data_IF_197946298637
#
_entry.id   IF_197946298637
#
_cell.length_a   1.000
_cell.length_b   1.000
_cell.length_c   1.000
_cell.angle_alpha   90.00
_cell.angle_beta   90.00
_cell.angle_gamma   90.00
#
_symmetry.space_group_name_H-M   'P 1'
#
loop_
_entity.id
_entity.type
_entity.pdbx_description
1 polymer ?
#
# COMPACT_ATOMS: atom_id res chain seq x y z
N UNK A 1 23.60 1.53 2.34
CA UNK A 1 24.56 0.55 1.65
C UNK A 1 23.46 0.08 0.33
N UNK A 2 24.35 0.65 -0.75
CA UNK A 2 23.46 -0.24 -2.29
C UNK A 2 23.67 -1.39 -2.08
N UNK A 3 22.55 -2.38 -2.66
CA UNK A 3 22.30 -3.85 -2.21
C UNK A 3 23.09 -4.34 -3.95
N UNK A 4 23.60 -5.70 -4.00
CA UNK A 4 24.28 -5.49 -4.64
C UNK A 4 23.41 -6.36 -6.16
N UNK A 5 22.16 -6.46 -6.25
CA UNK A 5 20.80 -6.41 -7.21
C UNK A 5 21.45 -5.07 -7.86
N UNK A 6 21.11 -3.95 -7.19
CA UNK A 6 21.11 -2.25 -7.06
C UNK A 6 22.33 -2.15 -8.37
N UNK A 7 23.75 -2.34 -7.00
CA UNK A 7 24.85 -1.89 -8.01
C UNK A 7 24.67 -2.49 -9.55
N UNK A 8 24.20 -3.61 -10.03
CA UNK A 8 24.20 -4.45 -10.76
C UNK A 8 23.37 -3.63 -12.08
N UNK A 9 21.99 -3.13 -11.54
CA UNK A 9 21.27 -2.20 -12.39
C UNK A 9 22.05 -0.86 -12.77
N UNK A 10 22.48 -0.32 -12.06
CA UNK A 10 23.26 0.34 -11.91
C UNK A 10 24.24 0.99 -13.24
N UNK A 11 25.00 -0.25 -13.05
CA UNK A 11 26.12 -0.58 -14.17
C UNK A 11 25.71 -0.71 -15.62
N UNK A 12 24.79 -1.33 -15.54
CA UNK A 12 23.65 -1.93 -16.57
C UNK A 12 23.31 -0.43 -17.41
N UNK A 13 22.46 0.19 -16.83
CA UNK A 13 22.14 1.81 -17.30
C UNK A 13 23.46 2.47 -17.66
N UNK A 14 24.24 2.93 -16.62
CA UNK A 14 25.23 3.58 -17.31
C UNK A 14 25.84 3.16 -18.33
N UNK A 15 25.94 1.82 -18.59
CA UNK A 15 26.12 0.83 -19.82
C UNK A 15 25.44 1.56 -20.93
N UNK A 16 24.51 1.36 -20.97
CA UNK A 16 23.46 1.44 -22.05
C UNK A 16 23.54 3.42 -22.02
N UNK A 17 22.97 4.27 -20.92
CA UNK A 17 23.69 5.85 -21.63
C UNK A 17 24.85 6.01 -22.53
N UNK A 18 25.78 5.70 -22.43
CA UNK A 18 27.19 5.39 -22.44
C UNK A 18 27.15 4.89 -23.83
N UNK A 19 26.80 3.81 -24.55
CA UNK A 19 26.38 3.55 -25.86
C UNK A 19 25.48 3.65 -26.62
N UNK A 20 23.98 4.73 -25.68
CA UNK A 20 22.86 5.39 -26.62
C UNK A 20 24.05 6.88 -27.58
N UNK A 21 24.83 7.05 -26.34
CA UNK A 21 25.12 8.66 -26.59
C UNK A 21 26.35 8.20 -28.25
N UNK A 22 26.96 6.89 -28.47
CA UNK A 22 27.52 6.59 -29.63
C UNK A 22 27.16 5.92 -30.13
N UNK A 23 25.84 5.14 -30.28
CA UNK A 23 25.60 3.99 -31.22
C UNK A 23 23.93 4.42 -31.36
N UNK A 24 23.54 3.92 -32.28
CA UNK A 24 21.87 3.84 -32.59
C UNK A 24 21.42 2.85 -31.47
N UNK A 25 20.10 3.14 -31.02
CA UNK A 25 19.58 2.21 -29.84
C UNK A 25 19.12 1.30 -30.65
N UNK A 26 18.94 0.57 -31.90
CA UNK A 26 18.61 -0.75 -32.36
C UNK A 26 19.89 -1.58 -32.54
N UNK A 27 21.10 -0.99 -32.51
CA UNK A 27 22.12 -1.84 -32.51
C UNK A 27 22.67 -2.01 -31.43
N UNK A 28 22.10 -1.67 -30.36
CA UNK A 28 22.63 -1.78 -29.07
C UNK A 28 22.20 -3.19 -28.89
N UNK A 29 23.57 -4.08 -28.34
CA UNK A 29 23.50 -5.81 -28.20
C UNK A 29 23.68 -6.08 -26.72
N UNK A 30 23.59 -7.14 -26.42
CA UNK A 30 23.68 -7.61 -24.71
C UNK A 30 25.10 -7.78 -24.88
N UNK A 31 25.60 -8.28 -25.75
CA UNK A 31 27.35 -8.34 -25.80
C UNK A 31 27.97 -6.92 -25.47
N UNK A 32 27.40 -5.65 -26.19
CA UNK A 32 28.06 -4.38 -25.92
C UNK A 32 27.43 -3.83 -24.58
N UNK A 33 26.50 -4.23 -24.14
CA UNK A 33 25.95 -3.93 -22.72
C UNK A 33 27.25 -4.65 -21.66
N UNK A 34 27.64 -5.80 -21.71
CA UNK A 34 28.26 -6.96 -20.79
C UNK A 34 29.89 -6.51 -20.57
N UNK A 35 30.19 -5.91 -22.14
CA UNK A 35 31.57 -5.04 -22.19
C UNK A 35 31.70 -3.99 -21.97
N UNK A 36 30.76 -3.26 -21.56
CA UNK A 36 31.05 -1.83 -21.22
C UNK A 36 30.39 -1.82 -19.67
N UNK A 37 29.55 -2.79 -18.93
CA UNK A 37 28.96 -2.60 -17.53
C UNK A 37 29.74 -3.32 -16.64
N UNK A 38 30.96 -4.72 -17.81
CA UNK A 38 31.83 -5.74 -17.29
C UNK A 38 30.96 -6.77 -16.55
N UNK A 39 29.78 -7.17 -16.66
CA UNK A 39 28.40 -8.10 -16.16
C UNK A 39 28.18 -9.21 -17.53
N UNK A 40 28.39 -10.31 -16.54
CA UNK A 40 27.98 -11.45 -17.42
C UNK A 40 26.69 -11.36 -17.92
N UNK A 41 26.77 -12.06 -18.93
CA UNK A 41 25.58 -12.28 -20.14
C UNK A 41 24.72 -12.85 -19.15
N UNK A 42 23.99 -13.61 -18.79
CA UNK A 42 23.36 -13.81 -18.20
C UNK A 42 22.78 -13.62 -16.76
N UNK A 43 23.57 -12.49 -16.13
CA UNK A 43 23.26 -10.98 -15.11
C UNK A 43 22.75 -10.29 -16.04
N UNK A 44 22.57 -9.63 -16.81
CA UNK A 44 22.40 -8.85 -17.72
C UNK A 44 20.70 -9.10 -18.34
N UNK A 45 20.77 -10.40 -18.72
CA UNK A 45 19.38 -11.22 -19.44
C UNK A 45 18.66 -11.05 -17.93
N UNK A 46 18.72 -11.27 -17.24
CA UNK A 46 17.99 -11.62 -15.85
C UNK A 46 17.37 -10.01 -15.46
N UNK A 47 18.15 -9.10 -15.59
CA UNK A 47 17.72 -7.83 -15.13
C UNK A 47 17.51 -6.98 -16.16
N UNK A 48 17.25 -7.10 -17.32
CA UNK A 48 17.00 -6.01 -18.88
C UNK A 48 15.91 -7.09 -19.37
N UNK A 49 15.97 -8.35 -19.89
CA UNK A 49 15.55 -9.67 -19.98
C UNK A 49 16.38 -9.87 -21.59
N UNK A 50 15.69 -9.71 -22.65
CA UNK A 50 16.33 -9.83 -24.37
C UNK A 50 16.22 -9.22 -25.26
N UNK A 51 16.93 -9.42 -25.73
CA UNK A 51 17.01 -8.24 -26.76
C UNK A 51 16.02 -6.88 -27.35
N UNK A 52 14.46 -7.68 -27.53
CA UNK A 52 13.71 -6.29 -27.48
C UNK A 52 13.78 -5.32 -26.37
N UNK A 53 13.58 -6.13 -25.14
CA UNK A 53 13.89 -5.10 -24.26
C UNK A 53 14.86 -3.87 -24.09
N UNK A 54 16.25 -4.62 -24.33
CA UNK A 54 17.26 -3.88 -24.46
C UNK A 54 17.08 -2.52 -25.70
N UNK A 55 16.44 -2.81 -26.73
CA UNK A 55 15.79 -1.71 -27.50
C UNK A 55 14.92 -1.36 -26.99
N UNK A 56 14.14 -1.27 -26.43
CA UNK A 56 13.49 -0.23 -25.79
C UNK A 56 13.47 0.26 -24.82
N UNK A 57 14.72 0.06 -24.15
CA UNK A 57 15.24 0.93 -22.74
C UNK A 57 16.04 1.59 -23.74
N UNK A 58 16.63 1.20 -24.78
CA UNK A 58 17.64 2.41 -25.04
C UNK A 58 17.18 3.31 -26.29
N UNK A 59 16.12 3.10 -26.73
CA UNK A 59 14.57 4.46 -27.36
C UNK A 59 14.44 5.34 -26.55
N UNK A 60 13.71 4.63 -25.46
CA UNK A 60 12.93 5.40 -24.62
C UNK A 60 13.20 5.93 -23.43
N UNK A 61 14.11 5.68 -23.30
CA UNK A 61 14.89 5.78 -22.09
C UNK A 61 14.58 5.49 -20.51
N UNK A 62 15.13 5.63 -19.86
CA UNK A 62 14.85 4.96 -18.51
C UNK A 62 13.45 4.89 -17.86
N UNK A 63 12.62 5.79 -18.41
CA UNK A 63 10.75 5.45 -17.96
C UNK A 63 10.74 4.11 -18.22
N UNK A 64 11.56 3.02 -18.37
CA UNK A 64 11.12 1.64 -19.00
C UNK A 64 11.70 0.52 -17.45
N UNK A 65 12.57 1.70 -16.78
CA UNK A 65 13.22 0.45 -15.85
C UNK A 65 12.42 0.88 -14.13
N UNK A 66 11.37 1.64 -13.96
CA UNK A 66 10.23 2.14 -13.30
C UNK A 66 9.58 1.01 -12.87
N UNK A 67 9.23 0.47 -14.09
CA UNK A 67 8.21 -1.19 -13.78
C UNK A 67 9.97 -2.32 -13.33
N UNK A 68 9.99 -1.99 -12.12
CA UNK A 68 10.68 -3.05 -10.94
C UNK A 68 10.08 -4.34 -11.66
N UNK A 69 11.20 -5.03 -12.35
CA UNK A 69 10.79 -6.58 -12.07
C UNK A 69 11.09 -6.57 -10.74
N UNK A 70 9.79 -7.07 -9.64
CA UNK A 70 9.70 -6.83 -8.14
C UNK A 70 10.62 -7.88 -8.05
N UNK A 71 11.31 -7.58 -6.83
CA UNK A 71 12.24 -8.15 -5.88
C UNK A 71 11.62 -9.42 -5.86
N UNK A 72 12.30 -10.61 -5.04
CA UNK A 72 11.81 -11.45 -4.68
C UNK A 72 10.78 -11.50 -3.98
N UNK A 73 10.96 -10.83 -2.83
CA UNK A 73 9.47 -10.11 -1.44
C UNK A 73 8.68 -9.80 -2.11
N UNK A 74 8.35 -8.82 -2.95
CA UNK A 74 7.82 -8.12 -3.22
C UNK A 74 6.71 -9.42 -4.43
N UNK A 75 7.49 -10.51 -5.05
CA UNK A 75 6.97 -11.31 -5.90
C UNK A 75 6.08 -11.91 -5.02
N UNK A 76 6.69 -12.79 -3.76
CA UNK A 76 5.88 -13.62 -2.92
C UNK A 76 4.74 -12.71 -2.28
N UNK A 77 4.74 -11.23 -2.08
CA UNK A 77 3.75 -10.53 -1.20
C UNK A 77 2.50 -10.38 -2.64
N UNK A 78 3.06 -10.50 -3.67
CA UNK A 78 2.14 -10.37 -4.84
C UNK A 78 1.36 -11.42 -4.75
N UNK A 79 2.15 -12.44 -4.98
CA UNK A 79 1.33 -13.95 -5.31
C UNK A 79 0.45 -13.87 -4.06
N UNK A 80 1.08 -13.93 -2.54
CA UNK A 80 -0.11 -14.12 -1.34
C UNK A 80 -1.01 -13.39 -1.80
N UNK A 81 -1.04 -12.16 -1.82
CA UNK A 81 -1.99 -11.41 -2.36
C UNK A 81 -3.86 -12.01 -2.68
N UNK A 82 -2.78 -12.37 -3.88
CA UNK A 82 -4.18 -13.39 -4.73
C UNK A 82 -4.44 -14.70 -3.87
N UNK A 83 -3.72 -15.49 -3.39
CA UNK A 83 -3.67 -16.47 -2.91
C UNK A 83 -4.67 -16.23 -1.54
N UNK A 84 -4.10 -15.94 -0.98
CA UNK A 84 -4.98 -15.37 0.32
C UNK A 84 -6.73 -14.94 -0.11
N UNK A 85 -6.58 -13.98 -0.97
CA UNK A 85 -8.05 -13.20 -1.40
C UNK A 85 -8.54 -15.24 -2.06
N UNK A 86 -8.06 -15.54 -2.67
CA UNK A 86 -9.20 -16.77 -3.13
C UNK A 86 -9.26 -17.89 -1.96
N UNK A 87 -8.46 -17.97 -1.29
CA UNK A 87 -8.58 -18.92 0.19
C UNK A 87 -8.80 -18.56 1.25
N UNK A 88 -8.55 -17.35 1.46
CA UNK A 88 -9.28 -16.99 2.48
C UNK A 88 -7.53 -16.91 3.20
N UNK A 89 -7.08 -16.26 4.70
CA UNK A 89 -6.37 -16.66 5.71
C UNK A 89 -5.96 -18.45 5.75
N UNK A 90 -7.16 -18.55 6.07
CA UNK A 90 -7.27 -20.10 7.20
C UNK A 90 -7.08 -21.27 6.13
N UNK A 91 -7.11 -20.94 5.02
CA UNK A 91 -7.57 -21.89 3.57
C UNK A 91 -6.04 -21.86 2.71
N UNK A 92 -4.83 -20.76 3.30
CA UNK A 92 -4.00 -20.51 2.76
C UNK A 92 -2.37 -21.00 3.74
N UNK A 93 -1.76 -21.81 2.60
CA UNK A 93 -0.20 -22.33 2.90
C UNK A 93 0.52 -21.45 2.32
N UNK A 94 2.18 -21.44 3.05
CA UNK A 94 3.57 -20.72 2.49
C UNK A 94 3.75 -21.27 1.43
N UNK A 95 3.24 -23.22 1.11
CA UNK A 95 3.35 -24.06 -0.18
C UNK A 95 2.23 -23.99 -1.01
N UNK A 96 0.92 -23.27 -1.24
CA UNK A 96 0.15 -22.68 -1.84
C UNK A 96 0.49 -21.57 -2.37
N UNK A 97 1.18 -20.82 -1.64
CA UNK A 97 1.72 -19.28 -2.16
C UNK A 97 3.36 -19.40 -2.95
N UNK A 98 4.27 -20.76 -2.64
CA UNK A 98 5.03 -21.03 -3.42
C UNK A 98 4.73 -21.31 -4.79
N UNK A 99 3.80 -21.99 -5.32
CA UNK A 99 3.18 -23.12 -6.26
C UNK A 99 2.54 -21.75 -7.03
N UNK A 100 2.00 -20.74 -6.17
CA UNK A 100 1.43 -19.46 -7.33
C UNK A 100 2.30 -18.76 -7.86
N UNK A 101 3.88 -18.06 -6.90
CA UNK A 101 4.88 -17.24 -7.50
C UNK A 101 5.52 -18.09 -8.10
N UNK A 102 5.51 -19.69 -8.62
CA UNK A 102 6.52 -20.15 -9.02
C UNK A 102 7.71 -20.58 -8.77
N UNK A 103 8.22 -20.36 -7.42
CA UNK A 103 9.34 -20.44 -6.37
C UNK A 103 8.73 -21.71 -5.46
N UNK A 104 10.62 -21.83 -5.59
CA UNK A 104 10.48 -23.27 -4.51
C UNK A 104 9.89 -23.17 -2.84
N UNK A 105 9.71 -24.15 -2.26
CA UNK A 105 9.13 -23.77 -0.38
C UNK A 105 10.33 -23.04 0.12
N UNK A 106 11.46 -23.77 -0.07
CA UNK A 106 12.69 -22.89 0.31
C UNK A 106 13.00 -21.16 0.18
N UNK A 107 12.78 -21.00 -1.02
CA UNK A 107 12.79 -19.11 -1.55
C UNK A 107 11.43 -18.68 -0.68
N UNK A 108 10.60 -19.53 -0.40
CA UNK A 108 9.61 -18.27 0.39
C UNK A 108 9.92 -18.31 1.84
N UNK A 109 10.21 -19.38 2.40
CA UNK A 109 10.57 -19.51 3.58
C UNK A 109 12.16 -18.86 4.23
N UNK A 110 12.68 -18.53 3.16
CA UNK A 110 13.96 -17.84 3.07
C UNK A 110 13.27 -16.29 3.71
N UNK A 111 12.45 -15.81 3.16
CA UNK A 111 11.83 -14.29 3.05
C UNK A 111 10.81 -14.10 3.91
N UNK A 112 9.94 -15.11 4.51
CA UNK A 112 9.10 -14.89 5.34
C UNK A 112 9.19 -16.54 6.59
N UNK A 113 9.44 -16.39 7.71
CA UNK A 113 9.41 -17.11 8.58
C UNK A 113 8.12 -18.24 8.83
N UNK A 114 7.28 -17.54 8.67
CA UNK A 114 5.42 -18.20 8.57
C UNK A 114 4.49 -17.35 7.80
N UNK A 115 3.25 -17.58 8.14
CA UNK A 115 2.20 -17.47 7.37
C UNK A 115 1.67 -15.74 7.82
N UNK A 116 1.53 -15.85 8.99
CA UNK A 116 1.46 -14.49 9.35
C UNK A 116 2.10 -13.13 9.92
N UNK A 117 3.47 -13.44 9.49
CA UNK A 117 4.63 -12.64 8.98
C UNK A 117 4.31 -12.10 7.52
N UNK A 118 3.97 -13.09 6.93
CA UNK A 118 3.68 -12.28 5.63
C UNK A 118 2.51 -11.96 5.17
N UNK A 119 1.17 -11.92 5.93
CA UNK A 119 -0.08 -11.42 6.00
C UNK A 119 0.01 -9.94 6.49
N UNK A 120 0.83 -10.03 8.14
CA UNK A 120 1.17 -8.86 8.81
C UNK A 120 1.72 -8.02 7.45
N UNK A 121 2.99 -8.25 6.94
CA UNK A 121 3.70 -7.34 5.81
C UNK A 121 2.94 -7.01 5.14
N UNK A 122 1.82 -7.58 4.45
CA UNK A 122 0.96 -7.10 3.09
C UNK A 122 -0.28 -6.21 4.32
N UNK A 123 -0.49 -6.62 5.40
CA UNK A 123 -1.56 -5.34 5.70
C UNK A 123 -0.33 -4.04 6.19
N UNK A 124 0.47 -4.04 6.87
CA UNK A 124 1.77 -2.97 6.61
C UNK A 124 1.58 -1.98 6.16
N UNK A 125 1.48 -2.96 4.54
CA UNK A 125 2.50 -2.04 3.51
C UNK A 125 0.96 -1.14 2.94
N UNK A 126 -0.41 -1.95 3.30
CA UNK A 126 -1.75 -1.78 2.87
C UNK A 126 -2.09 -0.38 4.08
N UNK A 127 -1.94 -0.70 5.04
CA UNK A 127 -2.47 0.31 5.99
C UNK A 127 -1.37 1.82 5.64
N UNK A 128 0.04 1.60 5.52
CA UNK A 128 0.66 2.76 5.53
C UNK A 128 0.93 3.73 4.46
N UNK A 129 0.23 2.63 3.09
CA UNK A 129 -0.05 3.72 2.34
C UNK A 129 -1.52 4.28 1.96
N UNK A 130 -2.34 3.74 2.70
CA UNK A 130 -3.63 4.50 2.99
C UNK A 130 -3.63 5.87 4.05
N UNK A 131 -2.88 5.78 4.94
CA UNK A 131 -2.96 6.61 5.79
C UNK A 131 -1.68 7.93 5.42
N UNK A 132 -0.69 7.46 4.42
CA UNK A 132 0.25 8.38 4.13
C UNK A 132 -0.78 8.90 2.70
N UNK A 133 -1.92 8.99 2.48
CA UNK A 133 -2.27 9.82 1.58
C UNK A 133 -3.59 10.44 2.27
N UNK A 134 -4.01 10.56 3.70
CA UNK A 134 -4.78 11.06 4.15
C UNK A 134 -4.75 12.28 4.61
N UNK A 135 -3.44 13.06 4.76
CA UNK A 135 -3.37 14.99 4.63
C UNK A 135 -3.21 15.21 3.15
N UNK A 136 -3.20 14.53 2.62
CA UNK A 136 -2.95 14.99 1.02
C UNK A 136 -4.13 15.83 0.67
N UNK A 137 -4.89 14.08 0.76
CA UNK A 137 -6.41 14.33 0.60
C UNK A 137 -7.60 15.26 1.38
N UNK A 138 -7.69 15.28 2.39
CA UNK A 138 -7.99 16.09 3.37
C UNK A 138 -7.63 17.86 3.18
N UNK A 139 -6.17 18.58 2.89
CA UNK A 139 -6.00 19.56 2.60
C UNK A 139 -6.13 20.05 1.12
N UNK A 140 -6.22 18.77 -0.33
CA UNK A 140 -6.64 18.91 -1.01
C UNK A 140 -8.50 19.70 -0.81
N UNK A 141 -8.93 18.77 -0.73
CA UNK A 141 -10.69 19.40 -0.03
C UNK A 141 -11.12 21.13 0.22
N UNK A 142 -10.11 21.24 1.58
CA UNK A 142 -10.29 22.03 1.97
C UNK A 142 -9.45 23.44 1.39
N UNK A 143 -8.60 23.17 0.58
CA UNK A 143 -8.24 24.17 -0.57
C UNK A 143 -9.71 24.86 -1.54
N UNK A 144 -10.29 23.93 -2.12
CA UNK A 144 -11.44 23.69 -2.75
C UNK A 144 -12.97 23.82 -2.92
N UNK A 145 -13.16 23.33 -1.15
CA UNK A 145 -14.48 23.23 -0.63
C UNK A 145 -14.50 23.86 0.70
N UNK A 146 -15.68 24.15 1.29
CA UNK A 146 -16.02 24.52 2.91
C UNK A 146 -15.26 23.06 3.70
N UNK A 147 -14.87 23.51 5.12
CA UNK A 147 -14.54 22.44 5.83
C UNK A 147 -15.60 21.51 6.65
N UNK A 148 -16.97 21.74 6.15
CA UNK A 148 -18.15 20.95 6.11
C UNK A 148 -17.99 19.36 5.26
N UNK A 149 -17.90 19.80 3.42
CA UNK A 149 -17.61 19.35 2.31
C UNK A 149 -16.63 18.65 2.23
N UNK A 150 -15.30 19.42 2.84
CA UNK A 150 -14.00 19.00 3.00
C UNK A 150 -14.07 17.92 3.89
N UNK A 151 -14.68 17.40 5.09
CA UNK A 151 -15.02 16.54 5.62
C UNK A 151 -15.99 14.89 5.24
N UNK A 152 -16.60 16.24 4.60
CA UNK A 152 -18.37 14.79 3.69
C UNK A 152 -17.38 14.26 2.92
N UNK A 153 -16.44 14.89 1.67
CA UNK A 153 -15.72 14.41 0.55
C UNK A 153 -14.83 13.35 0.79
N UNK A 154 -14.01 14.01 2.14
CA UNK A 154 -13.11 12.92 3.35
C UNK A 154 -13.72 11.77 3.18
N UNK A 155 -14.56 11.36 3.96
CA UNK A 155 -15.25 10.28 4.57
C UNK A 155 -15.70 9.44 3.50
N UNK A 156 -16.20 10.01 2.48
CA UNK A 156 -16.60 9.37 0.90
C UNK A 156 -15.52 8.61 0.47
N UNK A 157 -14.32 9.02 0.42
CA UNK A 157 -13.27 8.88 -0.25
C UNK A 157 -12.90 7.88 0.70
N UNK A 158 -12.73 7.36 1.92
CA UNK A 158 -12.21 6.41 2.35
C UNK A 158 -13.44 5.41 2.20
N UNK A 159 -14.58 5.35 2.71
CA UNK A 159 -15.47 4.37 2.27
C UNK A 159 -15.73 3.77 0.82
N UNK A 160 -15.24 4.99 0.31
CA UNK A 160 -15.34 4.18 -1.59
C UNK A 160 -14.15 3.65 -1.43
N UNK A 161 -12.91 3.57 -0.60
CA UNK A 161 -11.75 3.07 -1.12
C UNK A 161 -11.76 1.56 -0.59
N UNK A 162 -12.39 1.99 0.82
CA UNK A 162 -12.57 0.30 1.95
C UNK A 162 -13.49 -0.39 1.18
N UNK A 163 -14.71 -0.31 0.22
CA UNK A 163 -15.38 -1.49 -0.63
C UNK A 163 -15.31 -1.36 -1.25
N UNK A 164 -14.24 -1.12 -2.48
CA UNK A 164 -13.56 -1.53 -3.34
C UNK A 164 -12.55 -2.63 -3.30
N UNK A 165 -12.27 -3.16 -2.10
CA UNK A 165 -11.33 -4.45 -1.63
C UNK A 165 -12.64 -5.26 -1.01
N UNK A 166 -13.36 -5.50 -1.62
CA UNK A 166 -14.46 -6.66 -0.65
C UNK A 166 -13.32 -7.87 -0.02
N UNK A 167 -12.71 -8.46 -0.77
CA UNK A 167 -11.55 -9.85 -0.92
C UNK A 167 -10.94 -9.51 0.52
N UNK A 168 -10.19 -8.12 0.58
CA UNK A 168 -8.93 -7.81 1.42
C UNK A 168 -9.84 -7.63 2.50
N UNK A 169 -11.17 -7.20 2.63
CA UNK A 169 -11.77 -6.58 3.95
C UNK A 169 -12.22 -8.23 4.41
N UNK A 170 -12.62 -9.08 3.78
CA UNK A 170 -13.18 -10.34 4.59
C UNK A 170 -11.44 -11.08 4.76
N UNK A 171 -10.77 -10.96 4.13
CA UNK A 171 -9.40 -11.68 4.85
C UNK A 171 -8.81 -11.25 6.14
N UNK A 172 -9.10 -9.74 6.14
CA UNK A 172 -8.45 -8.99 7.31
C UNK A 172 -9.24 -9.54 8.52
N UNK A 173 -10.41 -9.36 8.42
CA UNK A 173 -11.52 -10.34 9.56
C UNK A 173 -11.51 -11.76 9.91
N UNK A 174 -10.87 -11.99 9.08
CA UNK A 174 -10.56 -13.81 9.04
C UNK A 174 -9.10 -14.11 9.81
N UNK A 175 -8.69 -12.94 9.36
CA UNK A 175 -6.77 -12.78 10.22
C UNK A 175 -7.38 -12.32 11.84
N UNK A 176 -8.21 -11.40 11.74
CA UNK A 176 -8.03 -10.97 13.64
C UNK A 176 -8.92 -11.80 14.57
N UNK A 177 -9.80 -12.31 13.23
CA UNK A 177 -10.36 -13.60 14.07
C UNK A 177 -10.05 -14.68 14.55
N UNK A 178 -8.61 -15.38 13.95
CA UNK A 178 -8.34 -16.13 13.98
C UNK A 178 -6.30 -16.15 15.03
N UNK A 179 -6.35 -14.81 15.16
CA UNK A 179 -4.79 -14.00 15.50
C UNK A 179 -4.88 -14.49 17.13
N UNK A 180 -4.94 -15.65 17.36
CA UNK A 180 -5.35 -15.95 18.92
C UNK A 180 -3.27 -16.05 19.48
N UNK A 181 -2.61 -15.97 18.59
CA UNK A 181 -1.07 -16.12 18.98
C UNK A 181 -0.68 -15.05 19.60
N UNK A 182 -0.09 -14.58 20.70
CA UNK A 182 0.02 -13.39 21.48
C UNK A 182 1.47 -12.59 20.64
N UNK A 183 2.06 -13.38 19.81
CA UNK A 183 2.91 -12.57 18.76
C UNK A 183 2.69 -11.95 17.84
N UNK A 184 1.49 -12.49 16.94
CA UNK A 184 0.97 -11.66 16.51
C UNK A 184 -0.09 -10.63 16.37
N UNK A 185 -0.70 -11.08 18.10
CA UNK A 185 -1.48 -9.87 18.75
C UNK A 185 -0.65 -8.45 18.79
N UNK A 186 0.36 -8.95 19.45
CA UNK A 186 1.52 -7.67 19.41
C UNK A 186 2.23 -6.98 18.12
N UNK A 187 2.05 -7.73 17.50
CA UNK A 187 2.63 -6.68 16.15
C UNK A 187 1.66 -6.04 15.07
N UNK A 188 0.40 -6.63 15.24
CA UNK A 188 -1.39 -6.31 14.81
C UNK A 188 -1.41 -4.72 15.63
N UNK A 189 -1.14 -4.93 17.36
CA UNK A 189 -1.01 -3.74 18.35
C UNK A 189 0.10 -2.89 17.60
N UNK A 190 0.89 -3.04 17.00
CA UNK A 190 2.28 -2.34 16.73
C UNK A 190 1.79 -1.61 15.87
N UNK A 191 1.24 -1.88 14.84
CA UNK A 191 0.97 -1.94 13.49
C UNK A 191 -0.05 -1.14 13.63
N UNK A 192 -1.04 -1.30 13.81
CA UNK A 192 -2.59 -0.75 14.50
C UNK A 192 -2.00 0.91 15.38
N UNK A 193 -1.33 0.91 16.32
CA UNK A 193 -0.77 1.87 16.83
C UNK A 193 -0.01 3.23 15.90
N UNK A 194 1.00 2.51 15.13
CA UNK A 194 1.62 3.11 13.88
C UNK A 194 0.62 4.40 13.13
N UNK A 195 -0.72 3.28 12.94
CA UNK A 195 -1.67 4.13 12.11
C UNK A 195 -2.31 5.48 12.72
N UNK A 196 -2.60 5.14 14.14
CA UNK A 196 -3.27 6.11 14.74
C UNK A 196 -2.48 7.31 15.61
N UNK A 197 -1.05 7.13 15.22
CA UNK A 197 -0.39 8.15 15.72
C UNK A 197 -0.37 9.38 14.12
N UNK A 198 0.01 8.36 13.11
CA UNK A 198 -0.23 9.94 12.22
C UNK A 198 -1.83 10.12 11.87
N UNK A 199 -2.86 9.19 11.41
CA UNK A 199 -4.02 10.02 11.90
C UNK A 199 -3.91 11.41 13.21
N UNK A 200 -3.71 10.72 14.44
CA UNK A 200 -3.43 11.32 15.53
C UNK A 200 -2.85 12.79 15.07
N UNK A 201 -1.79 13.00 14.21
CA UNK A 201 -0.96 14.30 14.08
C UNK A 201 -1.96 14.74 12.87
N UNK A 202 -2.54 13.94 12.17
CA UNK A 202 -3.89 14.91 10.88
C UNK A 202 -4.44 15.70 11.93
N UNK A 203 -5.29 15.43 12.98
CA UNK A 203 -6.25 15.62 13.57
C UNK A 203 -5.32 17.03 14.32
N UNK A 204 -4.57 16.96 15.08
CA UNK A 204 -3.54 17.72 15.36
C UNK A 204 -3.51 19.26 14.51
N UNK A 205 -2.93 18.91 13.41
CA UNK A 205 -3.14 20.12 12.44
C UNK A 205 -4.29 20.74 12.19
N UNK A 206 -5.08 19.74 12.19
CA UNK A 206 -6.42 20.86 11.70
C UNK A 206 -7.14 21.11 13.17
N UNK A 207 -6.82 20.87 14.14
CA UNK A 207 -7.20 21.50 15.80
C UNK A 207 -6.26 22.59 15.65
N UNK A 208 -5.11 22.80 15.08
CA UNK A 208 -4.20 23.79 15.59
C UNK A 208 -4.40 24.87 14.12
N UNK A 209 -5.12 24.25 13.43
CA UNK A 209 -5.35 25.45 11.88
C UNK A 209 -6.84 26.09 12.52
N UNK A 210 -7.63 25.68 13.64
CA UNK A 210 -8.71 25.88 14.30
C UNK A 210 -10.05 25.37 13.10
N UNK A 211 -9.84 24.46 12.13
CA UNK A 211 -10.45 23.28 11.43
C UNK A 211 -11.57 22.77 12.44
N UNK A 212 -11.49 22.13 13.35
CA UNK A 212 -11.91 21.56 13.84
C UNK A 212 -11.78 21.84 15.43
N UNK A 213 -12.56 21.02 16.65
CA UNK A 213 -12.66 21.96 17.79
C UNK A 213 -11.35 21.29 18.96
N UNK A 214 -10.59 21.96 19.51
CA UNK A 214 -9.72 21.28 20.69
C UNK A 214 -9.95 20.70 21.78
N UNK A 215 -11.57 20.73 21.98
CA UNK A 215 -12.60 20.04 22.86
C UNK A 215 -11.59 18.73 23.02
N UNK A 216 -11.47 17.77 22.10
CA UNK A 216 -11.16 16.10 22.24
C UNK A 216 -10.05 16.19 22.23
N UNK A 217 -9.73 15.17 22.67
CA UNK A 217 -8.28 13.85 22.54
C UNK A 217 -7.81 13.90 21.27
N UNK A 218 -6.45 14.17 20.30
CA UNK A 218 -6.98 13.80 19.32
C UNK A 218 -6.05 12.23 19.06
N UNK A 219 -5.63 11.87 19.94
CA UNK A 219 -5.54 10.11 19.75
C UNK A 219 -7.00 9.29 19.62
N UNK A 220 -7.72 9.83 20.98
CA UNK A 220 -9.15 8.97 21.11
C UNK A 220 -10.05 9.46 19.57
N UNK A 221 -9.60 10.58 19.15
CA UNK A 221 -10.36 11.49 17.63
C UNK A 221 -9.84 10.00 16.88
N UNK A 222 -8.56 9.47 16.67
CA UNK A 222 -7.75 8.56 15.85
C UNK A 222 -8.36 7.33 15.77
N UNK A 223 -8.77 6.57 17.03
CA UNK A 223 -9.03 5.44 17.72
C UNK A 223 -10.54 5.48 16.96
N UNK A 224 -11.50 6.68 17.25
CA UNK A 224 -13.02 7.11 17.17
C UNK A 224 -12.94 6.85 15.60
N UNK A 225 -12.56 7.76 14.77
CA UNK A 225 -12.33 7.35 13.02
C UNK A 225 -12.06 6.17 12.67
N UNK A 226 -10.89 5.06 13.50
CA UNK A 226 -11.18 3.88 12.38
C UNK A 226 -11.62 3.30 13.22
N UNK A 227 -12.08 3.17 14.44
CA UNK A 227 -13.01 1.82 14.36
C UNK A 227 -14.48 2.51 13.54
N UNK A 228 -14.96 3.51 13.79
CA UNK A 228 -16.36 4.02 12.56
C UNK A 228 -15.76 3.60 11.16
N UNK A 229 -15.08 3.58 10.64
CA UNK A 229 -14.57 3.12 9.14
C UNK A 229 -14.72 1.14 9.21
N UNK A 230 -14.65 0.39 10.12
CA UNK A 230 -14.51 -0.43 10.37
C UNK A 230 -15.47 -1.60 10.46
N UNK A 231 -16.36 -0.51 11.89
CA UNK A 231 -17.59 -1.01 12.14
C UNK A 231 -18.69 -0.55 10.21
N UNK A 232 -18.56 0.71 9.68
CA UNK A 232 -19.10 0.56 8.61
C UNK A 232 -18.49 -0.67 7.19
N UNK A 233 -17.33 -1.16 7.19
CA UNK A 233 -17.06 -2.19 6.89
C UNK A 233 -17.56 -3.61 7.42
N UNK A 234 -17.37 -3.53 8.28
CA UNK A 234 -18.09 -5.15 9.19
C UNK A 234 -20.02 -4.55 8.56
N UNK A 235 -20.86 -3.64 8.88
CA UNK A 235 -22.16 -3.83 8.04
C UNK A 235 -22.47 -3.99 7.01
N UNK A 236 -21.49 -3.22 6.05
CA UNK A 236 -21.36 -3.61 4.35
C UNK A 236 -21.21 -5.15 4.25
N UNK A 237 -20.31 -5.71 4.65
CA UNK A 237 -20.29 -6.71 4.20
C UNK A 237 -21.07 -8.08 4.76
N UNK A 238 -21.46 -7.79 5.68
CA UNK A 238 -23.19 -8.77 6.60
C UNK A 238 -24.59 -8.18 6.04
N UNK A 239 -24.52 -7.21 5.09
CA UNK A 239 -25.50 -6.46 4.34
C UNK A 239 -25.37 -5.39 3.35
N UNK A 240 -24.72 -6.16 2.33
CA UNK A 240 -23.66 -4.86 0.98
C UNK A 240 -25.30 -4.61 -0.06
N UNK A 241 -26.65 -5.10 0.07
CA UNK A 241 -27.52 -5.27 -0.73
C UNK A 241 -28.98 -4.09 0.08
N UNK A 242 -28.67 -4.09 1.68
CA UNK A 242 -29.92 -3.47 2.55
C UNK A 242 -28.88 -2.02 2.67
N UNK A 243 -27.31 -1.63 2.03
CA UNK A 243 -26.78 -0.40 3.14
C UNK A 243 -26.52 0.20 1.93
N UNK A 244 -26.80 1.51 1.70
CA UNK A 244 -26.32 2.20 1.32
C UNK A 244 -25.08 3.25 1.94
N UNK A 245 -23.93 2.65 1.16
CA UNK A 245 -22.85 3.14 1.42
C UNK A 245 -22.32 4.96 1.51
N UNK A 246 -23.00 5.11 0.03
CA UNK A 246 -22.67 6.56 -0.01
C UNK A 246 -23.73 7.35 0.94
N UNK A 247 -24.97 7.12 1.06
CA UNK A 247 -26.04 7.88 2.06
C UNK A 247 -25.24 7.30 3.36
N UNK A 248 -25.02 6.42 3.71
CA UNK A 248 -24.42 6.18 5.25
C UNK A 248 -23.28 7.17 4.89
N UNK A 249 -22.12 7.22 4.20
CA UNK A 249 -20.99 7.49 4.40
C UNK A 249 -21.07 9.74 4.93
N UNK A 250 -21.90 9.88 3.83
CA UNK A 250 -22.46 11.42 4.06
C UNK A 250 -23.04 11.59 5.15
N UNK A 251 -23.93 10.80 6.02
CA UNK A 251 -24.50 10.82 7.33
C UNK A 251 -23.81 10.44 8.47
N UNK A 252 -23.07 9.88 8.38
CA UNK A 252 -21.61 9.85 9.13
C UNK A 252 -20.97 11.34 8.94
N UNK A 253 -20.54 11.29 7.96
CA UNK A 253 -19.75 12.79 7.72
C UNK A 253 -20.10 13.71 8.64
N UNK A 254 -21.75 14.27 8.12
CA UNK A 254 -22.49 15.01 8.94
C UNK A 254 -22.68 15.37 10.51
N UNK A 255 -22.42 14.17 10.45
CA UNK A 255 -22.57 13.73 12.35
C UNK A 255 -21.15 14.08 12.90
N UNK A 256 -19.94 13.51 12.07
CA UNK A 256 -18.63 13.67 12.83
C UNK A 256 -18.25 15.42 12.93
N UNK A 257 -18.69 15.95 11.50
CA UNK A 257 -18.85 17.33 11.40
C UNK A 257 -19.23 18.08 12.39
N UNK A 258 -21.09 18.00 12.57
CA UNK A 258 -21.44 18.98 13.83
C UNK A 258 -20.96 18.29 15.13
N UNK A 259 -20.39 17.31 15.31
CA UNK A 259 -20.15 17.16 16.94
C UNK A 259 -18.40 17.56 16.87
N UNK A 260 -17.49 17.95 15.78
CA UNK A 260 -16.29 18.52 15.55
C UNK A 260 -15.84 20.16 15.65
N UNK A 261 -17.15 20.36 15.05
CA UNK A 261 -16.83 21.91 14.38
C UNK A 261 -17.42 22.64 15.52
N UNK A 262 -16.40 24.08 16.04
CA UNK A 262 -16.47 24.57 16.78
C UNK A 262 -17.78 24.93 16.88
N UNK A 263 -18.18 25.32 17.94
CA UNK A 263 -19.55 25.50 18.51
C UNK A 263 -18.80 26.96 19.40
N UNK A 264 -18.89 28.23 17.94
CA UNK A 264 -18.81 29.62 18.75
C UNK A 264 -20.46 29.60 19.98
N UNK A 265 -19.60 29.95 21.14
CA UNK A 265 -20.39 30.23 22.11
C UNK A 265 -20.84 31.47 21.92
N UNK A 266 -21.96 32.14 21.43
CA UNK A 266 -22.01 33.80 21.54
C UNK A 266 -22.45 34.16 23.01
N UNK A 267 -21.36 34.53 23.25
CA UNK A 267 -21.33 35.63 24.84
C UNK A 267 -22.54 36.38 24.40
#
# INVERSE_FOLDING_TARGET
MINRPERSRLRIYNAIQALTASKNPEDITLSDIARVSGLSWPTIRRHVGGREAVKSIARDGFRFMESEVPDTRTRILQAASNVFSKHGYSGTSLEHIAAEVGMTKGAVYSNFKNKSELYLTLLEQNIHARVLELPDSIWKHLKETTPEESVVLFFQSQVVHRLGDQEGNRLFFDFVSNARDPSVQNQLSTLYRGGYKQIQKLIENLQHEQIISREYNAFELSVFFVAILDGLMISWLVDPEGIDMDNLAQAFARIVWNGLQRYNKEE
#
